data_IF_224562312087
#
_entry.id   IF_224562312087
#
_cell.length_a   1.000
_cell.length_b   1.000
_cell.length_c   1.000
_cell.angle_alpha   90.00
_cell.angle_beta   90.00
_cell.angle_gamma   90.00
#
_symmetry.space_group_name_H-M   'P 1'
#
loop_
_entity.id
_entity.type
_entity.pdbx_description
1 polymer ?
#
# COMPACT_ATOMS: atom_id res chain seq x y z
N UNK A 1 -15.49 23.73 -13.03
CA UNK A 1 -14.26 24.35 -12.47
C UNK A 1 -13.51 25.06 -13.39
N UNK A 2 -13.09 25.96 -12.58
CA UNK A 2 -12.47 27.38 -13.36
C UNK A 2 -10.99 27.14 -12.58
N UNK A 3 -10.55 26.38 -11.96
CA UNK A 3 -9.02 26.28 -11.02
C UNK A 3 -8.62 24.48 -11.64
N UNK A 4 -6.87 24.52 -11.94
CA UNK A 4 -6.72 23.34 -11.97
C UNK A 4 -5.95 23.01 -11.02
N UNK A 5 -6.05 21.93 -9.73
CA UNK A 5 -4.99 21.30 -9.16
C UNK A 5 -3.70 20.88 -9.68
N UNK A 6 -2.35 20.90 -9.03
CA UNK A 6 -1.32 20.83 -9.38
C UNK A 6 -0.57 20.66 -7.89
N UNK A 7 -0.51 18.88 -7.76
CA UNK A 7 0.01 18.44 -6.64
C UNK A 7 1.66 17.72 -7.17
N UNK A 8 2.50 17.73 -6.01
CA UNK A 8 3.86 17.14 -6.20
C UNK A 8 3.89 16.71 -4.68
N UNK A 9 5.10 15.54 -4.55
CA UNK A 9 5.15 15.14 -3.27
C UNK A 9 6.57 14.91 -2.81
N UNK A 10 6.82 14.91 -1.65
CA UNK A 10 8.33 14.90 -0.90
C UNK A 10 7.96 13.17 0.25
N UNK A 11 8.60 12.43 -0.11
CA UNK A 11 7.84 11.22 0.68
C UNK A 11 9.38 10.73 1.48
N UNK A 12 9.24 10.58 2.60
CA UNK A 12 10.46 9.87 3.56
C UNK A 12 10.00 8.56 3.92
N UNK A 13 11.10 7.28 3.69
CA UNK A 13 10.63 5.98 4.25
C UNK A 13 11.95 5.89 4.75
N UNK A 14 11.79 5.28 5.90
CA UNK A 14 12.87 4.37 6.52
C UNK A 14 13.33 3.29 6.00
N UNK A 15 14.53 2.78 5.82
CA UNK A 15 15.20 1.88 5.27
C UNK A 15 15.07 0.84 6.66
N UNK A 16 14.60 -0.65 6.28
CA UNK A 16 14.90 -2.05 6.55
C UNK A 16 15.95 -2.38 7.15
N UNK A 17 17.08 -1.84 7.42
CA UNK A 17 18.71 -2.39 7.22
C UNK A 17 18.85 -2.47 8.73
N UNK A 18 19.83 -3.48 9.19
CA UNK A 18 20.13 -3.90 10.57
C UNK A 18 20.76 -3.20 10.90
N UNK A 19 21.51 -2.15 10.51
CA UNK A 19 22.79 -0.79 10.70
C UNK A 19 22.08 0.45 10.42
N UNK A 20 22.76 1.31 11.20
CA UNK A 20 22.36 2.93 10.92
C UNK A 20 22.63 3.02 9.44
N UNK A 21 22.77 4.45 8.91
CA UNK A 21 23.59 4.95 7.71
C UNK A 21 24.93 4.59 7.93
N UNK A 22 25.09 5.48 8.73
CA UNK A 22 26.76 6.08 8.78
C UNK A 22 27.39 5.32 10.13
N UNK A 23 26.86 4.35 10.73
CA UNK A 23 27.62 3.82 11.69
C UNK A 23 27.15 2.48 12.00
N UNK A 24 28.02 1.82 12.82
CA UNK A 24 27.46 -0.04 13.55
C UNK A 24 25.95 -0.09 14.04
N UNK A 25 25.72 0.99 15.06
CA UNK A 25 23.94 0.64 15.57
C UNK A 25 23.09 0.35 14.98
N UNK A 26 22.29 -0.40 16.12
CA UNK A 26 20.93 -0.97 15.47
C UNK A 26 20.24 -0.47 14.85
N UNK A 27 19.17 -0.17 14.14
CA UNK A 27 18.39 0.47 13.82
C UNK A 27 17.35 -0.15 14.02
N UNK A 28 16.84 -0.06 15.58
CA UNK A 28 15.71 -0.31 15.90
C UNK A 28 14.94 0.82 16.92
N UNK A 29 14.66 2.07 16.18
CA UNK A 29 14.36 3.35 16.84
C UNK A 29 12.79 3.36 17.77
N UNK A 30 12.38 2.27 17.67
CA UNK A 30 11.20 2.25 18.29
C UNK A 30 10.66 1.58 19.61
N UNK A 31 11.40 0.19 19.79
CA UNK A 31 11.19 -0.44 21.23
C UNK A 31 12.26 -1.06 21.92
N UNK A 32 12.93 0.98 22.00
CA UNK A 32 14.58 0.56 22.76
C UNK A 32 13.72 1.45 23.64
N UNK A 33 14.98 1.31 25.16
CA UNK A 33 14.93 2.62 25.97
C UNK A 33 15.81 3.81 25.18
N UNK A 34 15.49 5.12 25.60
CA UNK A 34 15.40 6.31 25.25
C UNK A 34 17.49 5.87 25.47
N UNK A 35 18.09 6.69 24.17
CA UNK A 35 19.54 6.68 24.19
C UNK A 35 20.57 5.58 23.93
N UNK A 36 20.05 4.03 24.00
CA UNK A 36 20.75 3.20 23.59
C UNK A 36 21.14 2.82 22.48
N UNK A 37 20.59 2.83 21.83
CA UNK A 37 20.96 2.94 20.28
C UNK A 37 21.78 4.01 19.96
N UNK A 38 23.23 4.45 20.21
CA UNK A 38 23.98 5.52 20.33
C UNK A 38 25.47 4.87 19.96
N UNK A 39 26.15 6.01 19.38
CA UNK A 39 27.12 6.01 19.42
C UNK A 39 28.16 6.96 19.35
N UNK A 40 29.90 7.45 19.46
CA UNK A 40 30.37 8.71 19.14
C UNK A 40 30.18 9.28 17.81
N UNK A 41 29.99 8.30 16.85
CA UNK A 41 29.22 9.04 14.78
C UNK A 41 27.84 9.54 15.48
N UNK A 42 26.82 8.74 15.29
CA UNK A 42 25.13 8.93 15.52
C UNK A 42 25.02 9.96 16.27
N UNK A 43 25.69 9.78 17.42
CA UNK A 43 25.86 10.99 18.73
C UNK A 43 26.67 12.60 18.11
N UNK A 44 27.41 12.78 17.12
CA UNK A 44 28.04 13.70 16.67
C UNK A 44 29.25 14.02 17.67
N UNK A 45 29.72 13.12 18.63
CA UNK A 45 30.85 13.40 19.33
C UNK A 45 32.32 13.87 18.78
N UNK A 46 33.10 14.94 19.13
CA UNK A 46 34.54 14.93 18.79
C UNK A 46 35.12 13.79 17.72
N UNK A 47 35.94 13.97 16.87
CA UNK A 47 36.88 13.03 16.41
C UNK A 47 36.25 11.73 16.01
N UNK A 48 34.54 11.36 15.69
CA UNK A 48 33.95 10.76 15.30
C UNK A 48 33.70 11.30 13.54
N UNK A 49 33.58 10.02 12.63
CA UNK A 49 33.83 9.55 11.36
C UNK A 49 32.43 9.19 10.92
N UNK A 50 31.67 9.40 9.83
CA UNK A 50 30.37 8.34 9.11
C UNK A 50 31.50 7.53 8.26
N UNK A 51 30.38 6.16 8.60
CA UNK A 51 30.85 4.84 7.60
C UNK A 51 29.79 4.28 7.31
N UNK A 52 29.46 4.93 5.59
CA UNK A 52 28.22 4.46 4.79
C UNK A 52 27.67 2.68 4.83
N UNK A 53 26.70 2.73 5.48
CA UNK A 53 26.01 1.74 4.97
C UNK A 53 26.05 0.85 3.32
N UNK A 54 26.60 -0.54 3.17
CA UNK A 54 26.35 -0.84 2.10
C UNK A 54 24.82 -1.53 1.30
N UNK A 55 24.26 -1.77 3.09
CA UNK A 55 22.95 -2.43 2.14
C UNK A 55 21.84 -1.20 2.13
N UNK A 56 22.05 0.07 2.56
CA UNK A 56 21.30 1.33 2.51
C UNK A 56 21.47 1.67 0.89
N UNK A 57 22.48 1.64 0.66
CA UNK A 57 22.53 1.97 -1.24
C UNK A 57 21.92 0.18 -1.98
N UNK A 58 22.40 -0.65 -1.96
CA UNK A 58 21.76 -1.64 -2.51
C UNK A 58 20.11 -1.49 -2.38
N UNK A 59 19.36 -1.47 -1.43
CA UNK A 59 18.29 -0.91 -1.51
C UNK A 59 17.63 -0.21 -1.97
N UNK A 60 18.43 1.23 -1.74
CA UNK A 60 18.43 2.35 -3.05
C UNK A 60 18.07 1.79 -4.46
N UNK A 61 19.25 1.10 -4.94
CA UNK A 61 19.63 0.66 -6.08
C UNK A 61 17.90 -0.50 -6.43
N UNK A 62 18.00 -1.47 -5.60
CA UNK A 62 16.88 -1.89 -6.19
C UNK A 62 15.21 -1.42 -6.38
N UNK A 63 15.02 -0.23 -5.05
CA UNK A 63 14.32 0.42 -5.81
C UNK A 63 14.18 1.36 -6.70
N UNK A 64 15.32 1.81 -7.41
CA UNK A 64 15.45 2.69 -8.35
C UNK A 64 15.18 1.68 -9.53
N UNK A 65 15.62 0.53 -9.76
CA UNK A 65 15.53 -0.47 -10.71
C UNK A 65 13.99 -0.70 -10.87
N UNK A 66 13.36 -1.71 -9.51
CA UNK A 66 11.95 -1.75 -9.70
C UNK A 66 11.27 -0.26 -10.43
N UNK A 67 11.87 0.39 -10.23
CA UNK A 67 10.42 1.98 -10.82
C UNK A 67 11.21 2.20 -12.14
N UNK A 68 11.95 1.64 -12.68
CA UNK A 68 12.87 2.19 -14.11
C UNK A 68 13.15 3.09 -13.72
N UNK A 69 14.09 4.34 -12.77
CA UNK A 69 14.63 5.11 -12.72
C UNK A 69 15.79 4.73 -13.27
N UNK A 70 16.95 5.69 -13.58
CA UNK A 70 18.26 6.72 -13.99
C UNK A 70 18.95 6.37 -12.92
N UNK A 71 19.88 4.92 -13.08
CA UNK A 71 20.83 4.84 -11.75
C UNK A 71 22.00 5.95 -12.27
N UNK A 72 22.63 6.57 -10.89
CA UNK A 72 23.93 7.29 -11.49
C UNK A 72 25.01 6.16 -11.09
N UNK A 73 26.00 7.03 -12.12
CA UNK A 73 27.28 5.68 -12.22
C UNK A 73 28.30 6.17 -11.10
N UNK A 74 27.94 7.63 -9.95
CA UNK A 74 28.67 7.70 -8.99
C UNK A 74 27.53 8.90 -8.23
N UNK A 75 27.82 8.44 -6.91
CA UNK A 75 27.27 9.53 -6.03
C UNK A 75 27.99 10.02 -4.57
N UNK A 76 27.77 10.98 -4.13
CA UNK A 76 28.69 11.74 -3.51
C UNK A 76 27.53 12.48 -2.53
N UNK A 77 28.11 12.99 -0.81
CA UNK A 77 27.37 12.74 0.02
C UNK A 77 27.28 14.35 0.40
N UNK A 78 26.15 14.83 0.49
CA UNK A 78 26.50 16.32 1.20
C UNK A 78 26.06 16.68 2.54
N UNK A 79 26.62 18.02 3.20
CA UNK A 79 26.10 18.54 4.58
C UNK A 79 24.53 19.26 4.43
N UNK A 80 23.95 19.16 5.07
CA UNK A 80 22.92 20.14 4.80
C UNK A 80 22.60 20.44 6.02
N UNK A 81 23.27 22.08 6.46
CA UNK A 81 23.65 22.63 7.68
C UNK A 81 22.80 23.06 8.35
N UNK A 82 22.03 22.47 9.58
CA UNK A 82 20.88 23.42 10.13
C UNK A 82 21.47 23.14 11.59
N UNK A 83 20.67 23.84 12.55
CA UNK A 83 20.86 23.28 13.92
C UNK A 83 19.83 23.10 14.66
N UNK A 84 18.82 22.13 15.32
CA UNK A 84 17.98 21.50 15.83
C UNK A 84 18.34 20.38 17.22
N UNK A 85 17.97 20.77 18.31
CA UNK A 85 18.28 19.62 19.09
C UNK A 85 18.36 18.16 19.17
N UNK A 86 17.78 17.53 18.09
CA UNK A 86 17.42 16.09 17.53
C UNK A 86 18.48 16.06 16.71
N UNK A 87 19.51 17.12 16.16
CA UNK A 87 20.16 16.96 15.00
C UNK A 87 21.75 17.15 16.22
N UNK A 88 22.28 16.24 16.31
CA UNK A 88 23.88 15.82 17.30
C UNK A 88 24.85 16.73 16.66
N UNK A 89 25.03 16.68 15.40
CA UNK A 89 26.08 17.24 14.66
C UNK A 89 25.79 18.48 13.95
N UNK A 90 24.97 19.23 14.13
CA UNK A 90 24.63 20.58 13.72
C UNK A 90 24.55 20.58 12.23
N UNK A 91 24.62 19.36 10.93
CA UNK A 91 24.27 19.08 9.71
C UNK A 91 23.57 17.79 10.04
N UNK A 92 22.84 17.61 8.69
CA UNK A 92 22.13 16.19 8.61
C UNK A 92 23.19 16.02 6.87
N UNK A 93 23.68 14.39 6.87
CA UNK A 93 24.51 13.86 6.01
C UNK A 93 23.34 13.30 4.85
N UNK A 94 23.11 14.27 3.71
CA UNK A 94 22.42 13.83 3.02
C UNK A 94 22.83 14.23 1.60
N UNK A 95 22.07 13.93 0.48
CA UNK A 95 22.69 14.34 -1.11
C UNK A 95 21.87 15.27 -1.91
N UNK A 96 22.59 16.10 -2.22
CA UNK A 96 22.85 17.54 -3.03
C UNK A 96 22.39 17.34 -4.30
N UNK A 97 22.84 17.73 -5.78
CA UNK A 97 22.98 17.53 -6.67
C UNK A 97 22.78 16.52 -7.40
N UNK A 98 23.14 15.32 -6.98
CA UNK A 98 23.55 13.77 -7.33
C UNK A 98 23.03 13.10 -6.68
N UNK A 99 21.91 12.47 -6.88
CA UNK A 99 20.78 11.70 -6.74
C UNK A 99 21.52 10.61 -6.86
N UNK A 100 21.09 9.00 -6.32
CA UNK A 100 20.82 7.74 -6.37
C UNK A 100 20.11 7.43 -7.34
N UNK A 101 19.03 7.68 -7.61
CA UNK A 101 17.77 7.59 -8.76
C UNK A 101 17.41 8.87 -9.39
N UNK A 102 17.13 8.98 -10.33
CA UNK A 102 16.67 9.94 -11.21
C UNK A 102 15.63 9.38 -11.95
N UNK A 103 14.72 10.39 -12.89
CA UNK A 103 13.06 9.77 -13.89
C UNK A 103 12.51 8.65 -13.56
N UNK A 104 12.06 8.12 -12.13
CA UNK A 104 11.61 7.04 -12.10
C UNK A 104 9.82 7.37 -12.20
N UNK A 105 9.05 6.13 -12.48
CA UNK A 105 8.24 5.96 -12.01
C UNK A 105 7.56 4.98 -11.30
N UNK A 106 6.08 5.21 -11.24
CA UNK A 106 5.00 4.23 -11.00
C UNK A 106 3.52 4.64 -11.39
N UNK A 107 3.30 3.40 -12.06
CA UNK A 107 1.55 3.92 -12.99
C UNK A 107 0.72 3.11 -12.46
N UNK A 108 -0.07 3.97 -12.16
CA UNK A 108 -1.75 4.22 -11.50
C UNK A 108 -2.52 4.34 -12.46
N UNK A 109 -3.60 3.27 -12.61
CA UNK A 109 -4.71 3.11 -13.69
C UNK A 109 -4.46 2.85 -15.08
N UNK A 110 -3.50 2.79 -15.51
CA UNK A 110 -2.58 3.04 -16.81
C UNK A 110 -1.91 4.95 -17.39
N UNK A 111 -2.31 5.42 -16.26
CA UNK A 111 -1.40 6.39 -15.72
C UNK A 111 -0.43 6.87 -15.70
N UNK A 112 0.97 7.27 -15.68
CA UNK A 112 2.45 7.02 -15.80
C UNK A 112 2.20 8.07 -15.01
N UNK A 113 2.48 8.17 -13.32
CA UNK A 113 3.47 9.24 -12.67
C UNK A 113 5.15 9.62 -12.45
N UNK A 114 5.77 10.39 -12.17
CA UNK A 114 7.21 10.32 -12.72
C UNK A 114 7.74 10.82 -11.01
N UNK A 115 8.77 10.20 -10.27
CA UNK A 115 9.44 10.80 -9.45
C UNK A 115 10.44 11.28 -10.24
N UNK A 116 11.06 12.51 -9.90
CA UNK A 116 12.43 13.25 -10.15
C UNK A 116 13.24 12.56 -9.28
N UNK A 117 13.34 12.69 -8.23
CA UNK A 117 15.03 11.45 -7.47
C UNK A 117 14.50 10.95 -6.30
N UNK A 118 15.38 9.82 -6.35
CA UNK A 118 15.51 8.63 -4.96
C UNK A 118 16.80 9.24 -4.32
N UNK A 119 16.57 9.46 -3.19
CA UNK A 119 18.24 9.73 -2.63
C UNK A 119 18.57 9.31 -1.17
N UNK A 120 19.47 8.85 -0.42
CA UNK A 120 19.83 8.54 1.08
C UNK A 120 20.21 9.78 1.97
N UNK A 121 19.48 10.07 3.01
CA UNK A 121 20.14 10.68 4.30
C UNK A 121 20.11 10.41 5.37
N UNK A 122 20.47 10.73 6.47
CA UNK A 122 19.82 10.05 8.03
C UNK A 122 18.70 10.69 8.61
N UNK A 123 18.11 10.11 9.13
CA UNK A 123 16.84 10.59 9.90
C UNK A 123 17.63 11.45 11.35
N UNK A 124 16.98 12.50 11.63
CA UNK A 124 17.42 12.89 12.83
C UNK A 124 16.53 12.48 13.92
N UNK A 125 16.87 12.69 15.18
CA UNK A 125 16.46 11.95 16.85
C UNK A 125 14.84 12.41 16.88
N UNK A 126 14.51 12.12 17.66
CA UNK A 126 13.23 12.67 18.49
C UNK A 126 13.55 13.56 19.40
N UNK A 127 12.35 14.87 18.97
CA UNK A 127 12.39 15.64 20.31
C UNK A 127 11.13 15.91 21.17
N UNK A 128 10.82 15.49 22.14
CA UNK A 128 9.83 15.59 22.61
C UNK A 128 9.11 16.28 23.34
N UNK A 129 8.34 17.11 23.67
CA UNK A 129 7.41 18.25 24.05
C UNK A 129 6.61 17.75 25.09
N UNK A 130 6.78 17.73 26.36
CA UNK A 130 5.69 17.38 27.62
C UNK A 130 4.66 18.43 27.81
N UNK A 131 3.23 18.25 27.91
CA UNK A 131 2.70 19.15 28.72
C UNK A 131 2.83 20.01 29.70
N UNK A 132 3.02 21.12 30.15
CA UNK A 132 3.17 21.35 31.40
C UNK A 132 4.81 21.84 31.81
N UNK A 133 5.98 21.23 31.08
CA UNK A 133 7.09 21.53 31.17
C UNK A 133 7.88 22.46 30.50
N UNK A 134 8.85 23.16 30.86
CA UNK A 134 9.49 24.31 30.26
C UNK A 134 11.00 23.86 29.93
N UNK A 135 11.06 22.19 29.48
CA UNK A 135 11.77 21.81 28.86
C UNK A 135 11.33 20.90 28.02
N UNK A 136 12.59 20.30 26.94
CA UNK A 136 12.75 19.29 25.58
C UNK A 136 13.26 18.13 26.48
N UNK A 137 12.34 16.66 25.79
CA UNK A 137 13.22 15.60 25.63
C UNK A 137 14.17 15.23 24.85
N UNK A 138 14.91 14.61 24.69
CA UNK A 138 15.55 14.16 23.19
C UNK A 138 16.16 12.73 22.97
N UNK A 139 15.61 12.04 22.58
CA UNK A 139 15.96 10.64 22.17
C UNK A 139 16.55 10.40 21.02
N UNK A 140 18.28 10.05 20.81
CA UNK A 140 18.88 9.52 19.68
C UNK A 140 18.95 8.45 19.16
N UNK A 141 17.83 7.72 19.98
CA UNK A 141 17.63 6.30 19.16
C UNK A 141 17.76 6.34 17.52
N UNK A 142 16.80 7.55 17.04
CA UNK A 142 16.28 7.41 15.92
C UNK A 142 17.83 8.39 14.90
N UNK A 143 18.22 9.29 15.80
CA UNK A 143 19.61 9.69 14.57
C UNK A 143 20.43 8.90 13.58
N UNK A 144 21.10 9.14 12.88
CA UNK A 144 21.30 8.28 11.88
C UNK A 144 20.96 7.34 11.32
N UNK A 145 19.60 6.97 11.28
CA UNK A 145 18.23 5.55 10.89
C UNK A 145 18.56 5.82 8.94
N UNK A 146 18.88 5.28 8.28
CA UNK A 146 18.87 5.40 6.83
C UNK A 146 17.01 6.05 6.12
N UNK A 147 17.05 7.01 5.57
CA UNK A 147 15.75 7.42 4.97
C UNK A 147 16.49 8.13 3.77
N UNK A 148 15.21 6.95 2.89
CA UNK A 148 14.91 7.42 1.20
C UNK A 148 14.10 9.07 1.44
N UNK A 149 15.00 10.03 0.38
CA UNK A 149 13.50 11.19 0.13
C UNK A 149 13.01 10.95 -1.40
N UNK A 150 12.07 10.60 -1.55
CA UNK A 150 11.45 10.38 -3.22
C UNK A 150 10.47 11.81 -3.44
N UNK A 151 11.08 12.46 -4.30
CA UNK A 151 10.62 13.79 -4.22
C UNK A 151 10.24 13.46 -5.67
N UNK A 152 9.01 13.57 -6.17
CA UNK A 152 7.80 13.84 -7.88
C UNK A 152 7.80 14.56 -8.17
N UNK A 153 7.28 14.73 -9.48
CA UNK A 153 7.78 15.66 -10.38
C UNK A 153 5.74 16.33 -9.94
N UNK A 154 5.38 17.33 -10.11
CA UNK A 154 4.25 18.04 -9.80
C UNK A 154 3.25 18.06 -10.60
N UNK A 155 3.03 16.37 -11.10
CA UNK A 155 1.46 15.37 -11.98
C UNK A 155 0.70 15.81 -11.56
N UNK A 156 0.22 15.73 -10.06
CA UNK A 156 -0.94 14.80 -9.47
C UNK A 156 -1.91 16.17 -9.69
N UNK A 157 -3.28 15.65 -10.36
CA UNK A 157 -4.29 16.79 -10.26
C UNK A 157 -5.69 16.44 -9.60
N UNK A 158 -5.34 15.44 -8.84
CA UNK A 158 -6.16 15.42 -7.53
C UNK A 158 -5.82 14.76 -6.53
N UNK A 159 -6.58 15.25 -5.13
CA UNK A 159 -5.76 14.34 -3.87
C UNK A 159 -6.01 13.13 -4.08
N UNK A 160 -7.11 12.64 -4.66
CA UNK A 160 -6.54 11.26 -4.85
C UNK A 160 -6.43 10.32 -5.36
N UNK A 161 -5.74 10.97 -6.43
CA UNK A 161 -3.96 10.26 -7.13
C UNK A 161 -3.04 10.14 -5.98
N UNK A 162 -2.64 11.16 -5.87
CA UNK A 162 -1.78 11.88 -4.76
C UNK A 162 -1.85 10.95 -3.88
N UNK A 163 -3.22 10.84 -3.23
CA UNK A 163 -2.78 9.57 -1.68
C UNK A 163 -2.75 7.90 -2.60
N UNK A 164 -2.86 7.68 -3.99
CA UNK A 164 -3.11 6.65 -4.44
C UNK A 164 -1.71 6.44 -4.82
N UNK A 165 -0.88 7.38 -5.31
CA UNK A 165 0.00 6.91 -5.80
C UNK A 165 0.97 6.83 -4.44
N UNK A 166 0.98 7.72 -2.97
CA UNK A 166 1.66 7.18 -1.64
C UNK A 166 1.31 5.92 -1.41
N UNK A 167 -0.05 5.52 -1.72
CA UNK A 167 -0.16 3.88 -1.06
C UNK A 167 0.50 2.97 -2.28
N UNK A 168 0.55 3.37 -3.28
CA UNK A 168 1.16 2.12 -4.51
C UNK A 168 2.35 2.51 -4.22
N UNK A 169 3.66 3.22 -4.05
CA UNK A 169 4.63 3.48 -3.44
C UNK A 169 5.04 2.76 -1.85
N UNK A 170 3.88 2.63 -0.78
CA UNK A 170 4.28 1.79 0.11
C UNK A 170 3.97 0.47 -0.16
N UNK A 171 2.85 -0.14 -0.83
CA UNK A 171 3.04 -1.52 -1.44
C UNK A 171 4.08 -1.63 -2.14
N UNK A 172 5.01 -1.22 -3.09
CA UNK A 172 6.20 -1.30 -3.81
C UNK A 172 7.38 -1.44 -3.00
N UNK A 173 7.74 -0.43 -1.73
CA UNK A 173 8.90 -0.75 -0.88
C UNK A 173 8.77 -2.08 0.06
N UNK A 174 7.81 -2.32 0.54
CA UNK A 174 7.16 -3.41 0.94
C UNK A 174 6.99 -4.63 0.30
N UNK A 175 6.98 -5.02 -0.76
CA UNK A 175 6.51 -5.78 -1.91
C UNK A 175 8.40 -6.00 -2.37
N UNK A 176 9.26 -5.02 -1.91
CA UNK A 176 11.00 -5.20 -2.41
C UNK A 176 11.02 -5.34 -1.24
N UNK A 177 10.81 -5.41 0.25
CA UNK A 177 11.17 -6.14 1.00
C UNK A 177 12.34 -4.85 1.97
N UNK A 178 12.25 -4.10 1.38
CA UNK A 178 13.44 -2.55 1.83
C UNK A 178 12.68 -2.09 3.15
N UNK A 179 11.52 -2.08 3.24
CA UNK A 179 11.21 -1.20 4.54
C UNK A 179 9.54 -1.48 4.97
N UNK A 180 9.10 -1.19 5.90
CA UNK A 180 8.18 -1.14 6.70
C UNK A 180 7.20 -0.57 6.35
N UNK A 181 7.28 0.83 6.31
CA UNK A 181 6.38 2.13 5.29
C UNK A 181 5.72 2.36 6.30
N UNK A 182 5.52 2.09 8.13
CA UNK A 182 4.55 1.86 8.82
C UNK A 182 4.14 3.76 8.75
N UNK A 183 3.41 4.38 8.55
CA UNK A 183 2.86 5.76 9.05
C UNK A 183 2.37 6.35 10.16
N UNK A 184 1.99 5.21 10.85
CA UNK A 184 1.63 5.66 12.58
C UNK A 184 2.53 5.34 12.96
N UNK A 185 3.76 4.81 13.14
CA UNK A 185 5.54 4.71 13.28
C UNK A 185 6.15 5.58 12.65
N UNK A 186 5.49 6.61 11.99
CA UNK A 186 6.31 7.31 11.31
C UNK A 186 7.62 6.77 10.88
N UNK A 187 7.36 5.60 9.87
CA UNK A 187 8.19 5.14 9.00
C UNK A 187 8.29 5.47 7.56
N UNK A 188 6.84 5.86 7.44
CA UNK A 188 6.94 6.40 5.98
C UNK A 188 6.20 8.03 6.18
N UNK A 189 6.08 9.48 6.04
CA UNK A 189 6.19 10.53 6.02
C UNK A 189 5.90 11.40 4.60
N UNK A 190 4.92 11.95 4.50
CA UNK A 190 4.61 12.60 3.27
C UNK A 190 4.52 14.33 3.58
N UNK A 191 5.13 14.53 2.46
CA UNK A 191 4.51 16.09 2.53
C UNK A 191 4.31 16.84 1.15
N UNK A 192 2.82 17.91 1.23
CA UNK A 192 2.48 17.64 0.00
C UNK A 192 2.98 19.10 -0.49
N UNK A 193 3.19 19.50 -1.85
CA UNK A 193 3.69 20.39 -2.56
C UNK A 193 2.23 21.33 -3.23
N UNK A 194 1.14 22.24 -3.43
CA UNK A 194 0.29 22.20 -3.67
C UNK A 194 -0.30 23.84 -4.38
N UNK A 195 -0.51 23.84 -5.28
CA UNK A 195 -0.12 24.84 -6.08
C UNK A 195 -1.83 24.88 -7.12
N UNK A 196 -2.28 25.84 -7.09
CA UNK A 196 -3.15 26.16 -8.06
C UNK A 196 -3.42 26.83 -8.98
N UNK A 197 -4.02 27.04 -10.24
CA UNK A 197 -3.90 27.93 -11.44
C UNK A 197 -5.33 27.89 -11.90
N UNK A 198 -5.73 29.57 -12.28
CA UNK A 198 -6.75 29.00 -13.43
C UNK A 198 -6.85 28.68 -15.01
N UNK A 199 -7.76 28.10 -15.28
CA UNK A 199 -7.47 27.23 -15.97
C UNK A 199 -7.41 27.57 -17.56
N UNK A 200 -7.74 29.01 -17.29
CA UNK A 200 -7.38 30.03 -18.55
C UNK A 200 -6.33 30.72 -18.73
N UNK A 201 -5.03 30.61 -18.33
CA UNK A 201 -3.86 31.02 -17.70
C UNK A 201 -2.78 30.14 -18.58
N UNK A 202 -3.41 28.93 -18.19
CA UNK A 202 -2.67 27.55 -18.80
C UNK A 202 -2.89 27.82 -20.66
N UNK A 203 -3.33 28.59 -21.51
CA UNK A 203 -3.85 28.60 -22.91
C UNK A 203 -2.80 29.16 -23.19
N UNK A 204 -2.27 30.29 -22.19
CA UNK A 204 -0.74 31.19 -22.42
C UNK A 204 0.50 30.70 -22.32
N UNK A 205 0.32 30.05 -21.17
CA UNK A 205 1.87 29.83 -20.88
C UNK A 205 1.66 28.86 -19.53
N UNK A 206 2.39 27.42 -19.45
CA UNK A 206 2.21 26.37 -18.92
C UNK A 206 2.65 26.67 -16.97
N UNK A 207 2.15 28.04 -16.55
CA UNK A 207 2.18 28.60 -15.10
C UNK A 207 1.58 27.45 -14.29
N UNK A 208 2.65 27.37 -13.02
CA UNK A 208 2.48 26.77 -12.31
C UNK A 208 1.77 28.14 -11.15
N UNK A 209 1.12 27.91 -10.42
CA UNK A 209 0.65 28.88 -9.50
C UNK A 209 1.40 28.70 -8.41
N UNK A 210 1.05 29.80 -7.22
CA UNK A 210 2.33 29.78 -6.07
C UNK A 210 1.92 28.59 -5.64
N UNK A 211 3.25 28.00 -4.88
CA UNK A 211 3.75 26.66 -4.38
C UNK A 211 3.32 27.12 -2.96
N UNK A 212 2.50 25.91 -2.26
CA UNK A 212 2.27 26.03 -0.56
C UNK A 212 2.93 24.56 -0.29
N UNK A 213 3.80 24.41 1.10
CA UNK A 213 4.00 23.03 1.07
C UNK A 213 2.98 22.81 2.27
N UNK A 214 2.40 21.78 2.43
CA UNK A 214 1.76 21.14 3.76
C UNK A 214 2.56 20.17 4.07
N UNK A 215 3.49 20.11 5.62
CA UNK A 215 3.82 19.18 6.31
C UNK A 215 3.11 18.56 7.25
N UNK A 216 3.84 18.05 8.57
CA UNK A 216 2.72 16.61 9.65
C UNK A 216 1.94 16.16 9.03
N UNK A 217 2.00 15.96 7.52
CA UNK A 217 0.84 14.58 6.74
C UNK A 217 1.50 13.11 7.38
N UNK A 218 0.28 12.61 8.96
CA UNK A 218 0.95 10.76 8.96
C UNK A 218 -0.02 9.36 8.76
N UNK A 219 -0.86 10.06 7.98
CA UNK A 219 -1.30 8.64 7.35
C UNK A 219 -2.23 9.13 5.65
N UNK A 220 -2.72 8.11 5.35
CA UNK A 220 -2.96 8.82 3.34
C UNK A 220 -4.44 9.03 3.65
N UNK A 221 -4.87 9.04 4.44
CA UNK A 221 -6.32 9.70 4.46
C UNK A 221 -6.06 11.69 4.68
N UNK A 222 -5.05 11.48 5.66
CA UNK A 222 -4.42 13.03 6.00
C UNK A 222 -4.09 13.34 5.23
N UNK A 223 -3.42 12.87 3.86
CA UNK A 223 -2.77 13.60 2.40
C UNK A 223 -3.70 13.98 1.70
N UNK A 224 -4.74 13.16 1.70
CA UNK A 224 -6.02 13.66 0.42
C UNK A 224 -6.81 14.67 1.29
N UNK A 225 -6.71 14.53 2.99
CA UNK A 225 -7.64 15.78 3.45
C UNK A 225 -7.02 17.09 3.39
N UNK A 226 -5.79 16.97 3.67
CA UNK A 226 -5.11 18.18 3.66
C UNK A 226 -4.52 19.16 1.97
N UNK A 227 -4.54 18.31 1.21
CA UNK A 227 -4.71 18.42 -0.26
C UNK A 227 -5.44 18.95 -0.52
N UNK A 228 -7.24 18.34 -0.27
CA UNK A 228 -8.38 18.91 -0.91
C UNK A 228 -8.44 20.69 0.25
N UNK A 229 -8.05 20.06 1.54
CA UNK A 229 -8.32 21.42 2.10
C UNK A 229 -7.64 22.81 1.62
N UNK A 230 -6.17 22.32 1.40
CA UNK A 230 -5.79 23.59 1.02
C UNK A 230 -5.68 24.00 -0.48
N UNK A 231 -6.59 23.08 -1.39
CA UNK A 231 -6.72 23.58 -2.53
C UNK A 231 -8.07 24.37 -2.53
N UNK A 232 -9.31 24.07 -1.37
CA UNK A 232 -10.04 25.19 -1.34
C UNK A 232 -9.89 25.98 -1.13
N UNK A 233 -8.95 26.43 0.06
CA UNK A 233 -8.64 27.69 0.54
C UNK A 233 -7.76 28.45 -0.50
N UNK A 234 -7.37 28.13 -1.57
CA UNK A 234 -6.17 28.61 -2.26
C UNK A 234 -7.35 28.95 -3.25
N UNK A 235 -8.09 28.31 -3.57
CA UNK A 235 -9.68 28.88 -4.40
C UNK A 235 -9.92 29.89 -4.35
N UNK A 236 -10.53 29.72 -2.58
CA UNK A 236 -11.21 30.82 -2.13
C UNK A 236 -10.19 32.50 -2.46
N UNK A 237 -9.25 32.21 -1.36
CA UNK A 237 -8.05 33.32 -2.08
C UNK A 237 -7.70 33.83 -3.05
N UNK A 238 -7.93 33.12 -4.25
CA UNK A 238 -7.72 33.78 -5.82
C UNK A 238 -9.55 34.16 -6.49
N UNK A 239 -10.78 33.77 -5.52
CA UNK A 239 -11.90 34.22 -5.73
C UNK A 239 -11.96 35.58 -5.46
N UNK A 240 -11.38 35.78 -3.93
CA UNK A 240 -11.42 36.91 -3.36
C UNK A 240 -10.62 38.01 -3.68
N UNK A 241 -9.82 37.58 -5.20
CA UNK A 241 -8.46 38.70 -5.35
C UNK A 241 -7.10 38.41 -4.64
N UNK A 242 -6.91 38.08 -3.40
CA UNK A 242 -6.25 37.67 -2.58
C UNK A 242 -5.28 37.01 -3.51
N UNK A 243 -3.79 37.47 -3.15
CA UNK A 243 -2.98 36.46 -3.37
C UNK A 243 -2.18 35.33 -2.74
N UNK A 244 -1.81 34.12 -3.17
CA UNK A 244 -1.29 33.02 -2.54
C UNK A 244 0.16 33.54 -2.70
N UNK A 245 0.34 33.26 -1.29
CA UNK A 245 2.07 33.24 -0.71
C UNK A 245 2.59 32.17 -0.93
N UNK A 246 4.10 32.30 -1.09
CA UNK A 246 4.87 30.97 -0.81
C UNK A 246 5.19 30.59 0.46
N UNK A 247 4.85 29.66 1.25
CA UNK A 247 4.93 29.53 2.83
C UNK A 247 4.50 27.81 2.61
N UNK A 248 4.94 27.67 4.17
CA UNK A 248 5.12 26.33 4.38
C UNK A 248 3.72 26.26 5.49
N UNK A 249 3.37 25.36 5.61
CA UNK A 249 1.94 25.14 6.41
C UNK A 249 1.70 23.57 7.08
N UNK A 250 1.38 23.55 8.31
CA UNK A 250 0.95 22.55 8.78
C UNK A 250 -0.70 21.67 8.96
N UNK A 251 -0.52 20.20 8.74
CA UNK A 251 -1.54 19.84 8.49
C UNK A 251 -2.24 19.60 10.39
N UNK A 252 -3.43 19.86 10.27
CA UNK A 252 -4.10 20.08 11.98
C UNK A 252 -4.84 18.97 11.74
N UNK A 253 -4.47 17.60 12.08
CA UNK A 253 -5.48 16.26 11.94
C UNK A 253 -6.80 16.73 12.51
N UNK A 254 -6.92 16.79 13.93
CA UNK A 254 -7.94 17.04 14.87
C UNK A 254 -9.21 18.52 14.44
N UNK A 255 -8.02 19.49 13.78
CA UNK A 255 -9.48 20.74 13.21
C UNK A 255 -9.92 19.95 11.66
N UNK A 256 -9.11 19.61 11.33
CA UNK A 256 -9.52 19.17 9.47
C UNK A 256 -8.27 20.58 8.88
N UNK A 257 -7.61 21.57 9.43
CA UNK A 257 -7.55 23.25 8.74
C UNK A 257 -5.38 22.30 8.71
N UNK A 258 -5.11 23.53 7.55
CA UNK A 258 -4.13 24.03 7.35
C UNK A 258 -3.55 25.05 8.64
N UNK A 259 -2.41 25.03 9.20
CA UNK A 259 -2.29 26.61 9.76
C UNK A 259 -0.45 26.70 9.28
N UNK A 260 -0.34 28.14 8.90
CA UNK A 260 0.69 28.48 8.88
C UNK A 260 2.08 28.34 10.15
N UNK A 261 3.16 28.27 9.50
CA UNK A 261 3.92 27.66 10.39
C UNK A 261 5.01 29.30 10.26
N UNK A 262 5.48 29.19 11.54
CA UNK A 262 6.15 30.48 11.98
C UNK A 262 6.86 30.52 10.31
N UNK A 263 7.25 31.82 9.59
CA UNK A 263 7.59 31.97 8.28
C UNK A 263 9.22 31.57 8.74
N UNK A 264 10.09 31.33 8.50
CA UNK A 264 11.48 31.32 8.23
C UNK A 264 11.78 32.45 7.34
N UNK A 265 12.22 33.46 8.20
CA UNK A 265 12.35 34.95 8.15
C UNK A 265 13.62 34.96 7.00
N UNK A 266 14.03 33.65 6.36
CA UNK A 266 14.93 33.53 4.78
C UNK A 266 14.49 32.24 4.63
N UNK A 267 14.60 32.07 2.98
CA UNK A 267 14.60 30.28 3.02
C UNK A 267 16.07 30.08 3.75
N UNK A 268 16.07 29.31 4.63
CA UNK A 268 17.10 28.96 5.83
C UNK A 268 18.38 28.42 4.66
N UNK A 269 19.50 29.09 4.96
CA UNK A 269 20.44 28.57 3.36
C UNK A 269 21.04 27.65 4.04
N UNK A 270 20.83 26.19 3.77
CA UNK A 270 21.42 25.30 4.51
C UNK A 270 22.74 25.38 4.32
N UNK A 271 23.45 25.75 3.00
CA UNK A 271 25.03 25.57 3.25
C UNK A 271 25.30 24.19 2.63
N UNK A 272 24.61 24.18 1.57
CA UNK A 272 25.35 22.19 1.21
C UNK A 272 26.69 22.62 0.60
N UNK A 273 27.38 22.05 0.94
CA UNK A 273 28.49 21.32 0.56
C UNK A 273 29.06 19.96 0.90
N UNK A 274 30.16 19.18 -0.05
CA UNK A 274 30.46 17.87 -0.23
C UNK A 274 31.09 17.64 1.38
N UNK A 275 30.18 16.32 1.77
CA UNK A 275 30.67 16.10 2.62
C UNK A 275 32.21 15.10 2.65
N UNK A 276 33.66 15.82 3.19
CA UNK A 276 34.79 15.90 2.95
C UNK A 276 34.72 14.02 3.57
N UNK A 277 34.21 13.79 4.80
CA UNK A 277 34.56 12.69 5.41
C UNK A 277 34.27 11.10 5.02
N UNK A 278 33.26 11.44 3.61
CA UNK A 278 32.94 10.18 2.94
C UNK A 278 33.36 10.61 1.51
N UNK A 279 34.04 9.15 0.63
CA UNK A 279 34.66 9.57 -0.37
C UNK A 279 33.31 9.65 -1.25
N UNK A 280 33.67 9.72 -2.59
CA UNK A 280 32.40 9.51 -3.77
C UNK A 280 32.28 8.16 -4.06
N UNK A 281 31.18 7.81 -3.97
CA UNK A 281 30.56 6.19 -3.94
C UNK A 281 30.42 5.51 -5.69
N UNK A 282 31.42 4.98 -6.64
CA UNK A 282 30.99 4.52 -7.53
C UNK A 282 29.77 3.23 -7.21
N UNK A 283 28.96 3.25 -8.13
CA UNK A 283 27.50 2.98 -7.78
C UNK A 283 26.89 1.10 -8.32
N UNK A 284 27.17 0.17 -7.32
CA UNK A 284 26.84 -0.82 -8.08
C UNK A 284 26.25 -1.01 -9.70
N UNK A 285 25.86 -1.87 -10.44
CA UNK A 285 25.07 -2.57 -11.19
C UNK A 285 24.71 -3.23 -10.50
N UNK A 286 22.73 -3.41 -10.26
CA UNK A 286 22.61 -4.96 -9.78
C UNK A 286 21.62 -5.28 -10.79
N UNK A 287 21.80 -6.48 -10.74
CA UNK A 287 20.63 -7.72 -12.14
C UNK A 287 19.41 -7.30 -11.11
N UNK A 288 18.98 -6.43 -12.17
CA UNK A 288 17.16 -6.11 -11.83
C UNK A 288 16.54 -7.75 -11.50
N UNK A 289 15.31 -7.36 -9.90
CA UNK A 289 14.86 -8.53 -10.35
C UNK A 289 13.79 -8.72 -11.02
N UNK A 290 13.46 -10.39 -11.57
CA UNK A 290 12.66 -10.91 -12.06
C UNK A 290 11.07 -11.11 -11.49
N UNK A 291 10.86 -10.47 -10.42
CA UNK A 291 9.33 -10.34 -9.82
C UNK A 291 8.44 -9.30 -10.35
N UNK A 292 7.46 -9.59 -10.49
CA UNK A 292 6.79 -8.45 -10.89
C UNK A 292 6.45 -7.62 -10.21
N UNK A 293 5.94 -6.49 -9.87
CA UNK A 293 5.76 -5.27 -9.18
C UNK A 293 3.73 -5.38 -8.69
N UNK A 294 3.88 -4.52 -7.93
CA UNK A 294 2.00 -5.14 -7.37
C UNK A 294 1.23 -4.72 -8.70
N UNK A 295 1.82 -3.78 -9.18
CA UNK A 295 1.14 -2.99 -10.52
C UNK A 295 0.68 -3.98 -11.32
N UNK A 296 2.05 -4.76 -11.75
CA UNK A 296 2.24 -5.62 -12.81
C UNK A 296 1.51 -7.33 -12.34
N UNK A 297 1.39 -7.76 -11.12
CA UNK A 297 0.86 -8.82 -10.77
C UNK A 297 -0.60 -8.38 -11.10
N UNK A 298 -1.50 -7.34 -10.28
CA UNK A 298 -2.85 -6.76 -10.50
C UNK A 298 -3.27 -6.75 -11.95
N UNK A 299 -2.15 -6.77 -12.76
CA UNK A 299 -3.25 -6.72 -14.56
C UNK A 299 -2.87 -8.14 -14.21
N UNK A 300 -1.60 -8.93 -14.90
CA UNK A 300 -1.76 -10.42 -14.51
C UNK A 300 -2.91 -11.08 -14.26
N UNK A 301 -3.17 -11.22 -12.84
CA UNK A 301 -4.30 -11.24 -12.05
C UNK A 301 -6.07 -11.17 -12.92
N UNK A 302 -5.92 -9.85 -13.22
CA UNK A 302 -7.39 -9.55 -14.34
C UNK A 302 -7.04 -10.15 -15.45
N UNK A 303 -5.83 -10.19 -16.01
CA UNK A 303 -6.00 -10.95 -17.48
C UNK A 303 -6.36 -12.56 -16.92
N UNK A 304 -6.68 -13.07 -15.37
CA UNK A 304 -7.10 -14.40 -14.86
C UNK A 304 -8.58 -14.08 -14.71
N UNK A 305 -9.25 -12.77 -15.30
CA UNK A 305 -10.68 -13.08 -15.01
C UNK A 305 -10.80 -12.42 -13.45
N UNK A 306 -9.61 -11.83 -12.80
CA UNK A 306 -10.07 -11.14 -11.74
C UNK A 306 -11.20 -9.68 -11.80
N UNK A 307 -12.11 -9.23 -10.88
CA UNK A 307 -12.19 -7.74 -10.52
C UNK A 307 -10.95 -7.18 -10.07
N UNK A 308 -11.05 -5.48 -10.22
CA UNK A 308 -9.82 -5.24 -9.98
C UNK A 308 -9.70 -4.81 -8.47
N UNK A 309 -10.67 -4.51 -7.81
CA UNK A 309 -10.66 -5.16 -5.92
C UNK A 309 -10.29 -6.67 -5.48
N UNK A 310 -10.52 -7.37 -6.11
CA UNK A 310 -10.49 -8.77 -5.87
C UNK A 310 -8.85 -9.32 -6.23
N UNK A 311 -7.94 -8.65 -7.15
CA UNK A 311 -7.02 -8.47 -7.98
C UNK A 311 -5.93 -7.74 -6.68
N UNK A 312 -6.38 -6.43 -6.37
CA UNK A 312 -6.10 -5.64 -5.36
C UNK A 312 -5.94 -6.66 -4.29
N UNK A 313 -6.88 -6.81 -3.77
CA UNK A 313 -6.68 -8.09 -2.81
C UNK A 313 -5.91 -8.93 -2.57
N UNK A 314 -5.79 -9.72 -3.54
CA UNK A 314 -4.87 -10.70 -3.95
C UNK A 314 -3.34 -10.41 -3.66
N UNK A 315 -2.91 -9.05 -4.48
CA UNK A 315 -1.68 -8.86 -4.01
C UNK A 315 -1.32 -8.39 -2.95
N UNK A 316 -2.17 -8.00 -2.21
CA UNK A 316 -1.63 -6.99 -0.57
C UNK A 316 -2.03 -8.19 0.58
N UNK A 317 -2.52 -9.49 0.07
CA UNK A 317 -2.65 -10.70 0.78
C UNK A 317 -1.37 -11.43 0.39
N UNK A 318 -0.38 -11.40 -0.91
CA UNK A 318 0.82 -11.79 -1.24
C UNK A 318 0.10 -13.42 -2.14
N UNK A 319 -1.08 -13.31 -1.96
CA UNK A 319 -1.13 -14.45 -2.85
C UNK A 319 -0.89 -14.75 -4.47
N UNK A 320 -0.29 -13.67 -5.13
CA UNK A 320 -0.20 -13.75 -6.48
C UNK A 320 0.47 -14.89 -7.37
N UNK A 321 2.04 -15.20 -5.89
CA UNK A 321 2.64 -17.07 -6.59
C UNK A 321 1.10 -17.95 -6.93
N UNK A 322 0.35 -17.84 -5.68
CA UNK A 322 -0.39 -19.50 -5.86
C UNK A 322 -1.06 -19.12 -6.48
N UNK A 323 -1.45 -18.08 -7.00
CA UNK A 323 -2.85 -18.04 -7.65
C UNK A 323 -2.30 -17.70 -9.34
N UNK A 324 -1.32 -17.61 -9.53
CA UNK A 324 -0.34 -17.87 -10.88
C UNK A 324 -0.37 -19.17 -10.95
N UNK A 325 0.16 -20.13 -10.08
CA UNK A 325 0.35 -21.26 -10.85
C UNK A 325 -1.27 -22.09 -10.65
N UNK A 326 -2.00 -21.72 -10.18
CA UNK A 326 -3.55 -22.40 -10.44
C UNK A 326 -4.17 -21.98 -12.15
N UNK A 327 -3.40 -20.52 -12.35
CA UNK A 327 -3.83 -20.06 -13.49
C UNK A 327 -3.20 -20.90 -14.43
N UNK A 328 -2.10 -21.43 -14.42
CA UNK A 328 -0.99 -22.19 -15.15
C UNK A 328 -2.19 -23.41 -15.87
N UNK A 329 -2.45 -23.96 -14.71
CA UNK A 329 -3.46 -25.52 -15.08
C UNK A 329 -5.11 -25.11 -15.45
N UNK A 330 -5.57 -24.04 -14.52
CA UNK A 330 -7.30 -23.62 -15.09
C UNK A 330 -7.41 -22.42 -14.21
N UNK A 331 -6.92 -21.38 -15.67
CA UNK A 331 -7.51 -20.17 -15.33
C UNK A 331 -9.12 -19.65 -14.59
N UNK A 332 -9.85 -21.12 -14.81
CA UNK A 332 -11.52 -20.12 -14.34
C UNK A 332 -10.99 -20.32 -13.04
N UNK A 333 -10.57 -21.29 -12.03
CA UNK A 333 -10.75 -21.73 -10.87
C UNK A 333 -10.45 -20.18 -9.99
N UNK A 334 -9.51 -18.95 -10.60
CA UNK A 334 -8.82 -18.24 -9.77
C UNK A 334 -9.72 -17.18 -9.11
N UNK A 335 -10.72 -16.83 -9.47
CA UNK A 335 -11.69 -16.18 -8.63
C UNK A 335 -12.37 -16.98 -7.58
N UNK A 336 -12.81 -17.89 -7.48
CA UNK A 336 -13.13 -19.27 -6.62
C UNK A 336 -12.25 -19.15 -5.76
N UNK A 337 -11.10 -19.46 -5.67
CA UNK A 337 -9.94 -19.57 -5.05
C UNK A 337 -9.65 -18.09 -4.25
N UNK A 338 -9.74 -17.33 -4.69
CA UNK A 338 -9.31 -15.86 -3.98
C UNK A 338 -10.60 -15.92 -2.94
N UNK A 339 -12.10 -16.30 -3.22
CA UNK A 339 -13.06 -16.26 -2.63
C UNK A 339 -12.83 -17.52 -0.92
N UNK A 340 -11.65 -18.42 -1.71
CA UNK A 340 -12.09 -19.70 -0.42
C UNK A 340 -11.18 -19.14 0.43
N UNK A 341 -9.80 -18.34 -0.22
CA UNK A 341 -8.89 -17.88 0.61
C UNK A 341 -9.08 -16.54 1.48
N UNK A 342 -10.24 -15.96 0.95
CA UNK A 342 -10.22 -15.08 2.13
C UNK A 342 -11.49 -15.83 2.75
N UNK A 343 -12.11 -16.70 2.90
CA UNK A 343 -13.02 -18.00 3.59
C UNK A 343 -12.32 -18.59 4.55
N UNK A 344 -11.42 -18.97 4.26
CA UNK A 344 -10.71 -20.07 4.70
C UNK A 344 -8.70 -20.17 4.23
N UNK A 345 -8.33 -18.80 4.93
CA UNK A 345 -6.66 -19.16 4.56
C UNK A 345 -6.11 -20.16 5.07
N UNK A 346 -6.13 -21.21 5.52
CA UNK A 346 -5.71 -22.79 5.44
C UNK A 346 -5.77 -23.03 4.28
N UNK A 347 -6.70 -22.95 3.43
CA UNK A 347 -6.51 -23.16 1.82
C UNK A 347 -5.58 -23.30 1.15
N UNK A 348 -4.83 -22.29 1.66
CA UNK A 348 -3.39 -21.95 0.78
C UNK A 348 -2.22 -23.20 0.74
N UNK A 349 -2.60 -23.92 2.10
CA UNK A 349 -1.82 -25.29 2.57
C UNK A 349 -1.80 -26.37 1.79
N UNK A 350 -3.07 -26.32 0.96
CA UNK A 350 -3.54 -27.55 0.49
C UNK A 350 -2.30 -27.37 -0.74
N UNK A 351 -2.19 -29.01 -1.56
CA UNK A 351 -1.55 -28.98 -2.88
C UNK A 351 -2.41 -28.30 -3.87
N UNK A 352 -1.51 -27.56 -5.01
CA UNK A 352 -2.43 -26.69 -6.31
C UNK A 352 -3.07 -27.90 -6.86
N UNK A 353 -2.87 -28.97 -6.88
CA UNK A 353 -3.65 -30.06 -7.71
C UNK A 353 -5.07 -30.48 -6.63
N UNK A 354 -4.96 -30.13 -5.41
CA UNK A 354 -6.01 -30.81 -4.10
C UNK A 354 -7.03 -29.77 -4.38
N UNK A 355 -6.57 -28.21 -4.47
CA UNK A 355 -7.11 -26.65 -4.65
C UNK A 355 -8.13 -26.81 -5.46
N UNK A 356 -7.32 -27.46 -6.85
CA UNK A 356 -8.23 -27.45 -7.98
C UNK A 356 -9.57 -28.36 -7.81
N UNK A 357 -8.86 -29.21 -7.24
CA UNK A 357 -9.95 -30.24 -7.53
C UNK A 357 -10.98 -30.44 -6.56
N UNK A 358 -10.45 -29.20 -5.15
CA UNK A 358 -11.55 -28.71 -4.24
C UNK A 358 -12.55 -28.25 -5.13
N UNK A 359 -12.27 -27.04 -5.84
CA UNK A 359 -13.19 -26.18 -6.54
C UNK A 359 -13.57 -26.74 -7.49
N UNK A 360 -13.52 -27.79 -8.62
CA UNK A 360 -14.20 -28.36 -9.40
C UNK A 360 -15.40 -29.03 -8.72
N UNK A 361 -15.05 -29.69 -8.15
CA UNK A 361 -15.78 -30.57 -7.31
C UNK A 361 -16.81 -29.62 -6.32
N UNK A 362 -16.84 -28.78 -6.03
CA UNK A 362 -17.30 -27.95 -5.14
C UNK A 362 -18.57 -27.27 -6.55
N UNK A 363 -17.83 -27.01 -7.39
CA UNK A 363 -19.24 -26.44 -8.83
C UNK A 363 -19.93 -27.21 -8.99
N UNK A 364 -19.37 -28.68 -9.17
CA UNK A 364 -20.59 -29.53 -9.60
C UNK A 364 -21.52 -29.95 -8.46
N UNK A 365 -21.15 -30.16 -7.51
CA UNK A 365 -21.54 -30.41 -6.21
C UNK A 365 -22.40 -29.42 -5.40
N UNK A 366 -22.24 -28.09 -5.50
CA UNK A 366 -22.33 -27.21 -5.11
C UNK A 366 -22.98 -27.02 -3.75
N UNK A 367 -21.57 -27.25 -2.92
CA UNK A 367 -21.25 -27.40 -1.26
C UNK A 367 -21.50 -25.86 -0.76
N UNK A 368 -22.34 -25.68 0.21
CA UNK A 368 -22.05 -24.72 1.19
C UNK A 368 -20.65 -24.26 1.39
N UNK A 369 -20.54 -22.92 1.93
CA UNK A 369 -19.16 -22.40 1.98
C UNK A 369 -18.85 -23.49 3.42
N UNK A 370 -19.18 -23.63 4.61
CA UNK A 370 -19.14 -24.16 5.79
C UNK A 370 -18.80 -25.79 5.47
N UNK A 371 -19.24 -26.69 4.43
CA UNK A 371 -18.95 -27.80 3.93
C UNK A 371 -17.46 -27.73 3.35
N UNK A 372 -17.63 -26.87 2.55
CA UNK A 372 -15.95 -26.65 1.47
C UNK A 372 -14.66 -26.32 3.15
N UNK A 373 -15.42 -25.30 3.95
CA UNK A 373 -14.10 -25.29 5.01
C UNK A 373 -14.15 -26.37 5.61
N UNK A 374 -14.95 -26.94 6.13
CA UNK A 374 -14.89 -28.69 6.97
C UNK A 374 -13.48 -29.67 6.07
N UNK A 375 -14.10 -29.50 4.85
CA UNK A 375 -13.18 -30.63 3.82
C UNK A 375 -11.75 -30.18 4.22
N UNK A 376 -11.48 -28.62 3.45
CA UNK A 376 -10.19 -28.28 3.87
C UNK A 376 -9.44 -28.56 5.56
N UNK A 377 -10.20 -28.06 6.48
CA UNK A 377 -9.70 -28.39 7.86
C UNK A 377 -9.56 -29.91 8.00
N UNK A 378 -10.42 -30.84 7.63
CA UNK A 378 -10.51 -32.38 7.73
C UNK A 378 -9.29 -32.46 7.32
N UNK A 379 -9.33 -32.31 5.71
CA UNK A 379 -7.68 -32.87 4.77
C UNK A 379 -6.37 -32.42 5.38
N UNK A 380 -6.14 -31.10 6.35
CA UNK A 380 -5.46 -30.81 6.89
C UNK A 380 -4.72 -30.97 8.05
N UNK A 381 -6.01 -31.13 8.78
CA UNK A 381 -5.99 -31.62 10.50
C UNK A 381 -5.55 -33.31 10.25
N UNK A 382 -6.08 -33.99 9.39
CA UNK A 382 -5.84 -35.29 9.25
C UNK A 382 -4.73 -36.34 8.93
N UNK A 383 -4.03 -34.92 7.76
CA UNK A 383 -3.41 -34.95 6.71
C UNK A 383 -3.37 -36.05 5.75
N UNK A 384 -4.57 -35.95 4.80
CA UNK A 384 -5.13 -36.85 4.14
C UNK A 384 -5.56 -35.72 2.74
N UNK A 385 -5.57 -36.86 1.84
CA UNK A 385 -5.73 -35.79 0.23
C UNK A 385 -7.14 -35.75 0.53
N UNK A 386 -7.43 -34.77 -0.37
CA UNK A 386 -8.74 -33.90 -0.11
C UNK A 386 -9.66 -34.76 -1.39
N UNK A 387 -9.26 -35.66 -2.19
CA UNK A 387 -9.58 -36.42 -2.76
C UNK A 387 -10.32 -37.72 -2.36
N UNK A 388 -9.89 -38.14 -1.25
CA UNK A 388 -10.42 -38.90 0.38
C UNK A 388 -11.50 -38.34 0.95
N UNK A 389 -10.78 -37.14 1.49
CA UNK A 389 -11.84 -36.46 1.93
C UNK A 389 -13.18 -36.30 1.15
N UNK A 390 -13.11 -35.58 0.07
CA UNK A 390 -14.27 -35.30 -0.66
C UNK A 390 -14.92 -36.42 -0.29
N UNK A 391 -15.01 -37.69 -1.13
CA UNK A 391 -15.47 -39.09 -0.62
C UNK A 391 -16.37 -39.10 0.78
N UNK A 392 -15.90 -38.64 1.08
CA UNK A 392 -16.98 -39.06 3.28
C UNK A 392 -17.40 -37.68 3.04
N UNK A 393 -17.93 -37.10 2.30
CA UNK A 393 -18.48 -35.44 1.78
C UNK A 393 -19.64 -36.30 1.02
N UNK A 394 -19.13 -37.51 -0.04
CA UNK A 394 -20.38 -37.44 -0.87
C UNK A 394 -21.15 -39.10 0.27
N UNK A 395 -22.23 -39.23 -0.18
CA UNK A 395 -23.10 -39.09 -0.88
C UNK A 395 -24.59 -38.45 -0.07
N UNK A 396 -25.17 -37.57 -0.88
CA UNK A 396 -26.80 -37.37 -0.92
C UNK A 396 -27.49 -36.97 -2.51
N UNK A 397 -27.84 -37.57 -3.23
CA UNK A 397 -28.33 -37.48 -4.07
C UNK A 397 -27.86 -36.11 -5.11
N UNK A 398 -27.93 -36.41 -6.43
CA UNK A 398 -28.20 -35.74 -7.30
C UNK A 398 -28.63 -34.57 -7.47
N UNK A 399 -28.37 -33.03 -7.10
CA UNK A 399 -29.46 -32.19 -6.62
C UNK A 399 -30.70 -31.91 -7.55
N UNK A 400 -30.28 -32.51 -8.53
CA UNK A 400 -31.34 -32.14 -9.54
C UNK A 400 -32.22 -33.56 -9.58
N UNK A 401 -31.93 -34.57 -8.57
CA UNK A 401 -33.11 -35.36 -8.11
C UNK A 401 -33.85 -34.66 -6.65
N UNK A 402 -32.76 -34.64 -6.21
CA UNK A 402 -33.59 -33.77 -4.66
C UNK A 402 -34.60 -32.86 -5.38
N UNK A 403 -34.12 -31.81 -6.11
CA UNK A 403 -35.52 -30.90 -6.72
C UNK A 403 -36.53 -31.48 -7.07
N UNK A 404 -36.69 -32.19 -8.08
CA UNK A 404 -37.33 -33.30 -8.69
C UNK A 404 -38.38 -33.82 -7.59
N UNK A 405 -37.42 -34.74 -6.57
CA UNK A 405 -38.43 -34.93 -5.66
C UNK A 405 -38.96 -34.50 -4.86
N UNK A 406 -38.58 -33.12 -4.25
CA UNK A 406 -39.07 -31.97 -3.56
C UNK A 406 -40.50 -31.29 -4.80
N UNK A 407 -40.50 -31.19 -5.70
CA UNK A 407 -41.37 -30.37 -6.23
C UNK A 407 -42.56 -31.31 -6.67
N UNK A 408 -42.05 -32.60 -6.83
CA UNK A 408 -43.02 -34.20 -6.73
C UNK A 408 -43.78 -34.41 -5.89
N UNK A 409 -43.11 -33.83 -4.46
CA UNK A 409 -43.86 -34.37 -3.14
C UNK A 409 -44.26 -32.66 -2.71
N UNK A 410 -44.20 -32.03 -3.21
CA UNK A 410 -45.29 -30.95 -2.65
C UNK A 410 -45.83 -29.79 -3.94
N UNK A 411 -47.01 -31.18 -4.38
CA UNK A 411 -47.62 -30.30 -5.74
C UNK A 411 -48.59 -28.92 -5.09
N UNK A 412 -48.71 -29.03 -4.21
CA UNK A 412 -50.05 -27.40 -3.82
C UNK A 412 -48.73 -26.30 -3.26
N UNK A 413 -47.46 -26.33 -2.97
CA UNK A 413 -46.40 -25.30 -2.79
C UNK A 413 -46.07 -24.70 -4.17
N UNK A 414 -46.21 -26.11 -5.42
CA UNK A 414 -45.77 -25.36 -7.13
C UNK A 414 -47.12 -25.01 -7.34
N UNK A 415 -48.00 -25.29 -7.03
CA UNK A 415 -49.10 -24.40 -7.84
C UNK A 415 -49.03 -22.80 -7.03
N UNK A 416 -49.54 -23.03 -5.90
CA UNK A 416 -49.70 -21.90 -4.67
C UNK A 416 -48.00 -20.73 -5.67
N UNK A 417 -46.96 -21.16 -5.81
CA UNK A 417 -45.82 -20.40 -6.45
C UNK A 417 -46.32 -19.89 -7.41
N UNK A 418 -46.60 -20.97 -8.40
CA UNK A 418 -47.16 -20.72 -9.64
C UNK A 418 -47.94 -19.21 -9.64
N UNK A 419 -49.12 -19.03 -8.53
CA UNK A 419 -50.39 -18.52 -8.90
C UNK A 419 -50.00 -17.32 -8.24
N UNK A 420 -48.24 -17.16 -7.89
CA UNK A 420 -47.97 -15.74 -7.33
C UNK A 420 -47.79 -15.64 -5.83
N UNK A 421 -47.54 -16.73 -4.89
CA UNK A 421 -46.94 -16.94 -3.86
C UNK A 421 -46.28 -17.02 -3.32
N UNK A 422 -45.27 -16.07 -3.30
CA UNK A 422 -43.77 -15.90 -3.02
C UNK A 422 -43.15 -16.83 -1.72
N UNK A 423 -44.33 -16.95 -0.15
CA UNK A 423 -43.69 -17.48 0.23
C UNK A 423 -43.86 -19.34 0.40
N UNK A 424 -44.73 -19.73 -1.11
CA UNK A 424 -44.41 -21.10 -1.34
C UNK A 424 -42.77 -21.07 -2.10
N UNK A 425 -42.28 -20.43 -1.94
CA UNK A 425 -40.76 -20.52 -2.58
C UNK A 425 -39.95 -20.73 -1.21
N UNK A 426 -40.24 -20.28 -0.83
CA UNK A 426 -39.45 -20.73 0.70
C UNK A 426 -39.79 -21.79 1.29
N UNK A 427 -40.86 -21.84 1.59
CA UNK A 427 -40.97 -23.41 2.10
C UNK A 427 -40.25 -24.57 1.10
N UNK A 428 -40.57 -24.34 -0.38
CA UNK A 428 -40.10 -25.40 -1.20
C UNK A 428 -38.00 -25.54 -0.56
N UNK A 429 -37.92 -24.19 -0.77
CA UNK A 429 -36.68 -24.07 -0.21
C UNK A 429 -36.07 -24.78 0.76
N UNK A 430 -36.82 -24.62 2.25
CA UNK A 430 -37.14 -25.55 3.28
C UNK A 430 -36.72 -26.83 3.12
N UNK A 431 -37.48 -27.28 2.33
CA UNK A 431 -38.00 -28.90 2.23
C UNK A 431 -36.42 -29.01 1.76
N UNK A 432 -36.09 -28.47 0.27
CA UNK A 432 -34.70 -28.79 -0.36
C UNK A 432 -33.66 -28.51 0.64
N UNK A 433 -33.65 -28.09 1.77
CA UNK A 433 -32.79 -28.05 2.50
C UNK A 433 -32.42 -28.99 3.25
N UNK A 434 -33.53 -29.23 3.91
CA UNK A 434 -33.85 -30.38 4.99
C UNK A 434 -33.63 -31.74 4.06
N UNK A 435 -34.20 -31.84 2.86
CA UNK A 435 -33.80 -33.26 2.01
C UNK A 435 -32.06 -33.14 1.59
N UNK A 436 -31.45 -32.35 1.61
CA UNK A 436 -29.92 -32.11 1.16
C UNK A 436 -29.50 -32.20 2.44
N UNK A 437 -29.43 -32.57 4.28
CA UNK A 437 -29.42 -32.58 4.95
C UNK A 437 -28.75 -30.75 5.49
N UNK A 438 -28.61 -30.20 4.89
CA UNK A 438 -28.08 -28.54 5.18
C UNK A 438 -27.03 -28.35 4.21
N UNK A 439 -26.54 -29.48 3.15
CA UNK A 439 -25.39 -29.58 2.19
C UNK A 439 -25.60 -29.38 1.00
N UNK A 440 -26.63 -28.15 0.51
CA UNK A 440 -26.53 -27.70 -0.22
C UNK A 440 -26.70 -25.64 0.01
N UNK A 441 -26.85 -24.65 -1.09
CA UNK A 441 -26.83 -23.20 -0.60
C UNK A 441 -28.08 -22.92 -0.73
N UNK A 442 -28.37 -21.98 0.64
CA UNK A 442 -29.87 -21.38 0.13
C UNK A 442 -29.91 -20.57 -0.70
N UNK A 443 -29.17 -19.67 -1.63
CA UNK A 443 -29.33 -18.58 -2.73
C UNK A 443 -29.26 -19.21 -3.84
N UNK A 444 -28.64 -20.28 -4.13
CA UNK A 444 -28.35 -21.18 -5.25
C UNK A 444 -29.44 -21.89 -5.73
N UNK A 445 -30.04 -22.37 -4.53
CA UNK A 445 -31.31 -23.40 -4.50
C UNK A 445 -33.16 -22.71 -4.41
N UNK A 446 -32.73 -21.51 -4.44
CA UNK A 446 -33.36 -20.23 -4.32
C UNK A 446 -33.67 -19.83 -6.24
N UNK A 447 -32.72 -19.64 -6.60
CA UNK A 447 -32.21 -19.34 -8.10
C UNK A 447 -32.59 -20.48 -9.22
N UNK A 448 -32.28 -22.22 -8.63
CA UNK A 448 -32.40 -22.87 -9.86
C UNK A 448 -33.87 -23.32 -8.99
N UNK A 449 -34.60 -23.82 -8.00
CA UNK A 449 -36.02 -23.26 -8.12
C UNK A 449 -37.00 -22.51 -9.25
N UNK A 450 -36.71 -21.38 -9.06
CA UNK A 450 -37.30 -20.73 -9.85
C UNK A 450 -37.22 -20.60 -11.31
N UNK A 451 -36.04 -21.17 -12.08
CA UNK A 451 -35.72 -21.85 -13.01
C UNK A 451 -36.01 -22.79 -13.29
N UNK A 452 -36.71 -23.66 -12.51
CA UNK A 452 -37.64 -24.95 -12.75
C UNK A 452 -38.83 -25.02 -12.68
N UNK A 453 -39.51 -24.17 -11.55
CA UNK A 453 -40.82 -24.27 -11.53
C UNK A 453 -41.25 -22.97 -12.90
N UNK A 454 -40.64 -22.78 -13.95
CA UNK A 454 -41.13 -21.72 -14.94
C UNK A 454 -41.87 -20.35 -14.71
N UNK A 455 -40.79 -19.22 -13.97
CA UNK A 455 -41.58 -17.77 -13.67
C UNK A 455 -40.84 -16.83 -14.29
#
# INVERSE_FOLDING_TARGET
>A
MNYELTVGLEIHIQLKTKTKLFCGCLNDPFSAKPNIHVCPVCYGLPGALPMLNRSAVEMTLKLGQALGGKIAPVTFWARKSYFYPDLPKGYQISQSTAPVVSDAKITIDSVVHRIQRIHLEEDAGKLIHQQGRDYSLVDYNRAGVPLLEIVTYPDFKSADVAKRFAEELQRVVRHLKIADADMEKGQMRCEANVSVAPMADKIQNSLLGTKVEVKNINSFRALERAINYEFDRQVELLESGEKIVHQTRTWNSPSGKTKPMRGKETSADYRYFPEPDLPSVTLPKLIPSSQPLPEQQRRTLSQYGLSGELARLAVDRGWFELLAKLAEVDRSVVAEAVNLLVACPEFSQLRNTDQILLIKENRNRRWPRTTVIEIVHQAINQNRSIADVIDEFSPADDLDNVYRQVIENNPKAVSDYRSGKEAALHYLVGQVMAAAKGRADVQQTTKELVNLLGR
#
